data_IF_667886565329
#
_entry.id   IF_667886565329
#
_cell.length_a   1.000
_cell.length_b   1.000
_cell.length_c   1.000
_cell.angle_alpha   90.00
_cell.angle_beta   90.00
_cell.angle_gamma   90.00
#
_symmetry.space_group_name_H-M   'P 1'
#
loop_
_entity.id
_entity.type
_entity.pdbx_description
1 polymer ?
#
# COMPACT_ATOMS: atom_id res chain seq x y z
N UNK A 1 12.18 -3.49 -18.05
CA UNK A 1 10.30 -3.51 -17.87
C UNK A 1 10.15 -2.23 -16.89
N UNK A 2 10.78 -2.42 -14.96
CA UNK A 2 9.89 -1.73 -14.13
C UNK A 2 10.25 0.06 -14.65
N UNK A 3 11.59 0.23 -15.54
CA UNK A 3 12.07 1.84 -15.37
C UNK A 3 11.40 2.39 -16.71
N UNK A 4 10.36 2.00 -17.75
CA UNK A 4 9.34 2.35 -18.14
C UNK A 4 8.54 3.33 -17.53
N UNK A 5 8.28 3.03 -16.02
CA UNK A 5 7.30 3.98 -15.33
C UNK A 5 7.75 5.29 -15.38
N UNK A 6 8.94 5.80 -15.65
CA UNK A 6 9.85 7.01 -15.39
C UNK A 6 10.13 7.57 -16.83
N UNK A 7 10.00 7.03 -17.89
CA UNK A 7 10.40 7.50 -19.88
C UNK A 7 9.72 8.94 -19.48
N UNK A 8 8.67 9.37 -19.09
CA UNK A 8 8.47 11.11 -19.43
C UNK A 8 9.53 11.59 -18.65
N UNK A 9 9.80 11.53 -17.31
CA UNK A 9 10.95 12.04 -16.69
C UNK A 9 12.17 11.99 -17.21
N UNK A 10 12.71 10.78 -17.41
CA UNK A 10 13.86 10.77 -18.47
C UNK A 10 13.66 11.13 -19.34
N UNK A 11 12.93 11.30 -20.36
CA UNK A 11 13.35 12.26 -21.76
C UNK A 11 13.16 13.80 -21.30
N UNK A 12 12.27 14.18 -20.69
CA UNK A 12 12.19 16.12 -19.82
C UNK A 12 13.64 16.06 -19.48
N UNK A 13 14.64 15.43 -18.94
CA UNK A 13 16.05 15.09 -18.09
C UNK A 13 17.06 15.30 -19.54
N UNK A 14 16.68 14.29 -20.81
CA UNK A 14 17.96 14.69 -21.35
C UNK A 14 18.14 13.07 -21.45
N UNK A 15 17.83 12.68 -20.88
CA UNK A 15 18.39 10.97 -20.35
C UNK A 15 18.03 10.04 -20.97
N UNK A 16 17.03 10.20 -22.21
CA UNK A 16 16.19 9.17 -23.28
C UNK A 16 16.38 10.09 -24.36
N UNK A 17 16.34 10.08 -26.14
CA UNK A 17 16.23 10.80 -27.21
C UNK A 17 14.97 10.20 -27.51
N UNK A 18 13.75 10.91 -27.70
CA UNK A 18 12.10 10.91 -28.43
C UNK A 18 12.11 9.32 -29.31
N UNK A 19 12.88 8.81 -29.67
CA UNK A 19 13.09 7.37 -30.76
C UNK A 19 13.62 6.41 -29.49
N UNK A 20 14.76 6.41 -28.60
CA UNK A 20 14.57 5.69 -27.13
C UNK A 20 13.25 5.21 -26.81
N UNK A 21 12.40 6.64 -26.00
CA UNK A 21 11.39 6.40 -25.37
C UNK A 21 10.09 6.03 -26.15
N UNK A 22 9.79 6.08 -27.06
CA UNK A 22 9.05 5.51 -28.33
C UNK A 22 9.23 3.99 -28.00
N UNK A 23 10.77 3.50 -28.71
CA UNK A 23 11.29 2.37 -29.00
C UNK A 23 10.67 1.36 -27.52
N UNK A 24 11.45 2.02 -26.21
CA UNK A 24 11.14 1.25 -24.48
C UNK A 24 9.74 1.13 -24.28
N UNK A 25 8.70 2.14 -24.56
CA UNK A 25 7.50 2.81 -24.77
C UNK A 25 6.90 1.57 -25.17
N UNK A 26 7.18 0.89 -26.57
CA UNK A 26 6.46 -0.31 -27.44
C UNK A 26 6.94 -1.50 -26.84
N UNK A 27 8.12 -1.70 -26.29
CA UNK A 27 8.23 -3.06 -25.94
C UNK A 27 8.14 -2.98 -24.17
N UNK A 28 7.73 -2.33 -23.85
CA UNK A 28 7.06 -2.74 -22.27
C UNK A 28 5.91 -3.66 -22.08
N UNK A 29 5.06 -3.24 -22.77
CA UNK A 29 3.51 -3.65 -22.78
C UNK A 29 3.52 -5.11 -23.60
N UNK A 30 4.73 -5.47 -24.05
CA UNK A 30 4.91 -6.36 -25.45
C UNK A 30 3.93 -7.99 -25.23
N UNK A 31 3.24 -8.32 -24.19
CA UNK A 31 2.64 -9.59 -23.92
C UNK A 31 1.42 -9.66 -24.29
N UNK A 32 0.62 -10.45 -24.27
CA UNK A 32 -1.12 -10.42 -24.32
C UNK A 32 -1.89 -10.88 -23.19
N UNK A 33 -1.69 -10.03 -22.68
CA UNK A 33 -2.56 -9.88 -21.24
C UNK A 33 -1.64 -9.82 -19.91
N UNK A 34 -1.69 -9.55 -18.88
CA UNK A 34 -1.23 -9.79 -17.47
C UNK A 34 -1.13 -8.48 -16.96
N UNK A 35 -0.97 -8.92 -15.51
CA UNK A 35 -0.44 -7.87 -14.71
C UNK A 35 0.88 -7.17 -14.58
N UNK A 36 1.38 -6.11 -14.00
CA UNK A 36 2.64 -5.57 -14.20
C UNK A 36 3.44 -6.33 -13.50
N UNK A 37 4.80 -6.42 -14.29
CA UNK A 37 5.62 -7.03 -14.06
C UNK A 37 7.01 -6.67 -12.81
N UNK A 38 6.07 -6.33 -11.67
CA UNK A 38 6.32 -6.01 -10.24
C UNK A 38 5.70 -6.18 -9.97
N UNK A 39 5.69 -6.18 -8.07
CA UNK A 39 4.92 -6.56 -6.99
C UNK A 39 4.36 -5.01 -6.65
N UNK A 40 3.24 -4.89 -7.70
CA UNK A 40 2.48 -4.02 -7.42
C UNK A 40 1.09 -4.52 -7.07
N UNK A 41 -0.25 -3.69 -7.26
CA UNK A 41 -1.63 -4.06 -6.51
C UNK A 41 -2.18 -5.01 -7.42
N UNK A 42 -2.03 -5.45 -8.62
CA UNK A 42 -2.44 -6.62 -8.98
C UNK A 42 -1.42 -7.94 -8.87
N UNK A 43 -0.34 -7.62 -8.30
CA UNK A 43 0.81 -8.76 -8.46
C UNK A 43 0.52 -9.57 -6.83
N UNK A 44 0.57 -7.98 -5.92
CA UNK A 44 0.10 -8.31 -4.56
C UNK A 44 -1.57 -9.00 -4.27
N UNK A 45 -2.12 -8.39 -4.61
CA UNK A 45 -3.71 -9.29 -4.97
C UNK A 45 -3.39 -10.84 -5.55
N UNK A 46 -2.34 -10.84 -6.05
CA UNK A 46 -2.39 -12.41 -6.87
C UNK A 46 -2.32 -12.93 -5.10
N UNK A 47 -0.78 -12.83 -4.96
CA UNK A 47 -0.14 -13.06 -3.84
C UNK A 47 -0.95 -13.46 -2.48
N UNK A 48 -2.09 -12.51 -2.26
CA UNK A 48 -3.13 -12.33 -0.96
C UNK A 48 -3.87 -12.94 -1.07
N UNK A 49 -4.35 -13.82 -2.52
CA UNK A 49 -5.62 -14.11 -2.66
C UNK A 49 -5.15 -15.80 -2.69
N UNK A 50 -4.09 -16.01 -3.23
CA UNK A 50 -3.30 -17.24 -2.87
C UNK A 50 -3.12 -17.97 -1.59
N UNK A 51 -2.96 -16.78 -0.43
CA UNK A 51 -2.39 -17.01 1.14
C UNK A 51 -3.64 -17.19 1.65
N UNK A 52 -5.09 -16.18 1.21
CA UNK A 52 -6.41 -16.45 1.63
C UNK A 52 -6.69 -17.83 1.83
N UNK A 53 -6.02 -18.68 0.73
CA UNK A 53 -6.70 -19.88 0.11
C UNK A 53 -7.78 -20.05 -0.89
N UNK A 54 -8.00 -18.87 -1.56
CA UNK A 54 -8.94 -18.29 -2.21
C UNK A 54 -8.66 -18.79 -3.75
N UNK A 55 -7.34 -19.07 -4.02
CA UNK A 55 -6.38 -19.58 -5.54
C UNK A 55 -5.38 -20.27 -5.05
N UNK A 56 -5.73 -21.61 -6.05
CA UNK A 56 -4.86 -22.97 -6.12
C UNK A 56 -3.25 -22.69 -5.92
N UNK A 57 -2.58 -23.40 -5.09
CA UNK A 57 -1.08 -23.22 -5.03
C UNK A 57 -0.42 -23.31 -6.31
N UNK A 58 0.35 -22.05 -5.98
CA UNK A 58 1.15 -21.59 -7.16
C UNK A 58 0.57 -21.49 -8.87
N UNK A 59 -0.28 -20.27 -8.60
CA UNK A 59 -1.30 -19.48 -9.69
C UNK A 59 -0.86 -17.92 -9.62
N UNK A 60 -0.42 -17.52 -8.30
CA UNK A 60 -0.15 -16.31 -8.15
C UNK A 60 1.15 -16.22 -8.73
N UNK A 61 1.00 -15.05 -9.65
CA UNK A 61 2.37 -14.48 -10.30
C UNK A 61 2.57 -15.19 -12.03
N UNK A 62 1.65 -16.08 -11.91
CA UNK A 62 1.86 -17.02 -13.54
C UNK A 62 2.01 -15.88 -14.36
N UNK A 63 3.10 -16.26 -15.55
CA UNK A 63 3.30 -15.58 -16.74
C UNK A 63 2.32 -15.62 -17.98
N UNK A 64 2.05 -14.64 -17.65
CA UNK A 64 0.66 -14.90 -19.10
C UNK A 64 1.19 -14.92 -20.43
N UNK A 65 -0.24 -15.68 -20.61
CA UNK A 65 0.29 -15.95 -22.56
C UNK A 65 0.88 -17.22 -22.74
N UNK A 66 1.47 -17.84 -21.55
CA UNK A 66 2.29 -18.97 -21.08
C UNK A 66 1.49 -20.40 -21.17
N UNK A 67 1.37 -21.72 -21.57
CA UNK A 67 0.37 -22.91 -21.55
C UNK A 67 0.43 -23.09 -20.12
N UNK A 68 1.08 -22.23 -18.81
CA UNK A 68 0.66 -22.53 -17.69
C UNK A 68 -0.36 -21.94 -16.90
N UNK A 69 -1.32 -21.06 -17.89
CA UNK A 69 -2.36 -20.66 -17.67
C UNK A 69 -3.53 -21.26 -18.44
N UNK A 70 -3.36 -22.20 -18.75
CA UNK A 70 -4.07 -23.26 -19.52
C UNK A 70 -4.11 -24.56 -18.38
N UNK A 71 -2.95 -24.81 -17.98
CA UNK A 71 -2.80 -25.52 -16.74
C UNK A 71 -4.03 -25.17 -15.45
N UNK A 72 -3.37 -23.68 -14.74
CA UNK A 72 -4.26 -23.07 -14.29
C UNK A 72 -5.74 -23.26 -13.80
N UNK A 73 -5.82 -22.90 -15.17
CA UNK A 73 -7.70 -23.08 -15.59
C UNK A 73 -8.31 -24.35 -15.27
N UNK A 74 -7.65 -25.29 -15.92
CA UNK A 74 -7.92 -27.06 -15.50
C UNK A 74 -7.97 -27.14 -14.18
N UNK A 75 -6.89 -26.82 -13.37
CA UNK A 75 -7.31 -27.29 -12.16
C UNK A 75 -8.36 -26.59 -11.48
N UNK A 76 -8.45 -24.74 -12.10
CA UNK A 76 -9.62 -24.43 -10.68
C UNK A 76 -10.64 -25.00 -11.73
N UNK A 77 -10.66 -25.46 -12.72
CA UNK A 77 -11.94 -26.51 -12.82
C UNK A 77 -12.42 -27.40 -12.03
N UNK A 78 -11.22 -28.38 -12.15
CA UNK A 78 -11.67 -29.57 -11.33
C UNK A 78 -11.33 -29.52 -9.77
N UNK A 79 -10.85 -28.23 -8.97
CA UNK A 79 -11.13 -27.35 -8.00
C UNK A 79 -12.75 -27.00 -7.26
N UNK A 80 -13.29 -26.69 -8.58
CA UNK A 80 -14.76 -26.01 -8.14
C UNK A 80 -15.59 -27.10 -8.20
N UNK A 81 -15.26 -28.46 -9.06
CA UNK A 81 -16.28 -29.58 -9.04
C UNK A 81 -16.14 -30.56 -7.37
N UNK A 82 -14.62 -30.35 -6.83
CA UNK A 82 -14.64 -30.82 -5.98
C UNK A 82 -15.27 -29.95 -4.44
N UNK A 83 -15.05 -28.13 -4.83
CA UNK A 83 -15.65 -28.13 -3.72
C UNK A 83 -17.60 -27.97 -3.76
N UNK A 84 -18.15 -27.90 -4.85
CA UNK A 84 -19.16 -28.47 -5.17
C UNK A 84 -19.65 -29.60 -4.68
N UNK A 85 -18.38 -30.90 -4.54
CA UNK A 85 -18.91 -32.41 -3.88
C UNK A 85 -19.05 -32.23 -2.43
N UNK A 86 -17.82 -31.64 -1.91
CA UNK A 86 -17.50 -31.60 -0.25
C UNK A 86 -18.60 -30.25 0.23
N UNK A 87 -19.34 -29.68 -0.54
CA UNK A 87 -20.30 -28.38 -0.07
C UNK A 87 -19.77 -27.41 0.12
N UNK A 88 -18.19 -27.16 0.04
CA UNK A 88 -17.09 -25.94 0.28
C UNK A 88 -17.93 -24.70 -0.10
N UNK A 89 -18.08 -23.84 0.97
CA UNK A 89 -17.81 -22.26 0.02
C UNK A 89 -16.90 -21.38 0.45
N UNK A 90 -17.09 -20.31 0.03
CA UNK A 90 -15.89 -19.33 0.45
C UNK A 90 -15.90 -19.25 2.13
N UNK A 91 -16.93 -18.93 2.48
CA UNK A 91 -17.20 -18.82 3.97
C UNK A 91 -16.34 -20.07 4.81
N UNK A 92 -16.04 -21.08 4.20
CA UNK A 92 -15.03 -22.29 4.75
C UNK A 92 -13.60 -21.89 4.52
N UNK A 93 -13.51 -20.88 3.55
CA UNK A 93 -11.82 -21.01 3.30
C UNK A 93 -11.73 -19.61 3.65
N UNK A 94 -12.47 -18.49 3.78
CA UNK A 94 -12.21 -17.47 4.08
C UNK A 94 -12.19 -16.24 5.53
N UNK A 95 -11.59 -17.07 6.47
CA UNK A 95 -11.79 -16.50 7.79
C UNK A 95 -10.69 -15.89 8.33
N UNK A 96 -10.89 -15.45 9.47
CA UNK A 96 -9.62 -14.40 10.61
C UNK A 96 -8.75 -14.96 10.90
N UNK A 97 -8.63 -16.50 10.58
CA UNK A 97 -7.03 -17.00 10.51
C UNK A 97 -6.54 -16.99 8.90
N UNK A 98 -7.06 -17.38 7.96
CA UNK A 98 -7.08 -17.05 6.82
C UNK A 98 -6.21 -15.29 6.15
N UNK A 99 -7.16 -14.68 6.67
CA UNK A 99 -7.09 -13.19 6.58
C UNK A 99 -5.14 -12.93 7.57
N UNK A 100 -5.39 -13.32 8.37
CA UNK A 100 -3.78 -13.08 9.21
C UNK A 100 -2.67 -13.74 8.42
N UNK A 101 -2.96 -15.11 8.01
CA UNK A 101 -2.27 -15.66 7.01
C UNK A 101 -1.89 -14.91 5.77
N UNK A 102 -2.89 -14.09 5.20
CA UNK A 102 -2.99 -13.32 4.09
C UNK A 102 -1.99 -12.02 4.06
N UNK A 103 -2.14 -11.37 5.62
CA UNK A 103 -1.24 -10.17 6.34
C UNK A 103 -0.09 -10.37 6.91
N UNK A 104 0.22 -12.10 6.82
CA UNK A 104 1.78 -12.76 7.08
C UNK A 104 2.51 -12.83 6.00
N UNK A 105 1.56 -13.43 5.04
CA UNK A 105 1.96 -12.98 3.48
C UNK A 105 2.36 -12.19 2.65
N UNK A 106 1.48 -10.97 3.11
CA UNK A 106 1.78 -9.23 2.14
C UNK A 106 3.35 -9.58 2.96
N UNK A 107 3.58 -8.94 4.11
CA UNK A 107 4.40 -8.51 4.63
C UNK A 107 5.91 -9.79 4.06
N UNK A 108 5.75 -10.94 4.17
CA UNK A 108 7.03 -11.46 3.62
C UNK A 108 7.17 -10.89 2.42
N UNK A 109 6.32 -10.86 1.73
CA UNK A 109 6.51 -10.70 0.26
C UNK A 109 6.90 -8.99 -0.31
N UNK A 110 6.20 -8.15 1.47
CA UNK A 110 6.71 -6.91 0.72
C UNK A 110 5.98 -6.06 -0.15
N UNK A 111 4.77 -6.47 -0.07
CA UNK A 111 3.36 -6.03 -0.78
C UNK A 111 2.96 -4.40 -0.80
N UNK A 112 1.79 -4.30 -1.75
CA UNK A 112 1.44 -3.08 -1.97
C UNK A 112 0.90 -2.57 -0.72
N UNK A 113 1.01 -1.23 -0.32
CA UNK A 113 0.24 -0.12 0.71
C UNK A 113 -1.36 -0.49 0.17
N UNK A 114 -1.73 -0.49 -0.89
CA UNK A 114 -3.15 -0.94 -1.86
C UNK A 114 -4.00 -1.82 -0.43
N UNK A 115 -2.98 -2.73 -0.59
CA UNK A 115 -3.81 -4.29 0.35
C UNK A 115 -4.14 -3.86 1.51
N UNK A 116 -3.93 -2.91 1.96
CA UNK A 116 -4.01 -2.37 3.31
C UNK A 116 -5.53 -1.88 3.59
N UNK A 117 -6.24 -0.99 1.97
CA UNK A 117 -7.69 -0.53 2.09
C UNK A 117 -8.16 -2.56 1.67
N UNK A 118 -7.67 -3.19 0.36
CA UNK A 118 -8.22 -4.40 -0.27
C UNK A 118 -8.75 -5.35 1.13
N UNK A 119 -7.87 -5.87 1.70
CA UNK A 119 -7.99 -6.82 2.68
C UNK A 119 -8.94 -6.71 4.07
N UNK A 120 -8.76 -5.56 4.46
CA UNK A 120 -10.23 -5.24 5.20
C UNK A 120 -11.79 -5.26 4.37
N UNK A 121 -11.56 -4.68 3.46
CA UNK A 121 -12.79 -4.84 2.37
C UNK A 121 -13.28 -6.42 1.94
N UNK A 122 -11.82 -6.95 1.72
CA UNK A 122 -12.48 -8.57 1.97
C UNK A 122 -12.88 -9.14 3.09
N UNK A 123 -12.47 -8.60 4.20
CA UNK A 123 -12.88 -9.30 5.46
C UNK A 123 -14.14 -8.76 5.82
N UNK A 124 -14.39 -7.77 6.02
CA UNK A 124 -15.78 -7.15 5.56
C UNK A 124 -16.98 -8.01 4.74
N UNK A 125 -16.80 -7.94 3.56
CA UNK A 125 -17.28 -8.98 2.32
C UNK A 125 -18.17 -10.09 3.13
N UNK A 126 -16.82 -11.17 3.92
CA UNK A 126 -16.76 -12.23 4.43
C UNK A 126 -17.57 -12.06 5.53
N UNK A 127 -17.74 -10.77 6.66
CA UNK A 127 -18.24 -10.62 7.62
C UNK A 127 -17.58 -10.96 9.04
N UNK A 128 -16.37 -10.78 8.63
CA UNK A 128 -15.16 -11.03 9.49
C UNK A 128 -13.98 -9.82 10.29
N UNK A 129 -13.19 -9.92 11.33
CA UNK A 129 -13.08 -8.95 11.96
C UNK A 129 -12.33 -8.24 10.62
N UNK A 130 -12.00 -7.06 10.52
CA UNK A 130 -11.69 -5.84 10.21
C UNK A 130 -9.86 -5.50 10.02
N UNK A 131 -8.82 -5.66 9.67
CA UNK A 131 -7.31 -5.53 9.80
C UNK A 131 -7.36 -4.13 9.91
N UNK A 132 -7.13 -3.70 11.40
CA UNK A 132 -6.67 -2.01 11.21
C UNK A 132 -5.19 -1.75 11.47
N UNK A 133 -4.83 -0.53 11.41
CA UNK A 133 -3.09 0.03 11.95
C UNK A 133 -2.30 -0.88 12.70
N UNK A 134 -3.34 -1.04 13.96
CA UNK A 134 -2.45 -2.17 14.82
C UNK A 134 -2.01 -3.56 14.53
N UNK A 135 -2.90 -4.04 13.88
CA UNK A 135 -2.63 -5.56 13.49
C UNK A 135 -1.54 -5.34 12.33
N UNK A 136 -1.94 -3.90 11.55
CA UNK A 136 -0.95 -4.49 10.52
C UNK A 136 0.70 -4.04 11.37
N UNK A 137 0.59 -3.57 11.97
CA UNK A 137 1.72 -3.11 12.50
C UNK A 137 2.39 -4.17 13.68
N UNK A 138 1.55 -5.14 14.06
CA UNK A 138 1.73 -6.38 14.64
C UNK A 138 2.88 -7.39 13.65
N UNK A 139 1.77 -7.51 13.09
CA UNK A 139 2.47 -8.49 12.07
C UNK A 139 3.33 -8.24 11.07
N UNK A 140 3.65 -6.39 10.62
CA UNK A 140 4.74 -6.59 10.03
C UNK A 140 6.26 -6.98 10.86
N UNK A 141 5.98 -6.10 12.41
CA UNK A 141 6.88 -6.64 13.07
C UNK A 141 7.54 -7.84 13.10
N UNK A 142 6.41 -8.95 13.61
CA UNK A 142 6.63 -10.24 13.56
C UNK A 142 7.30 -11.16 12.61
N UNK A 143 7.21 -10.76 11.25
CA UNK A 143 6.98 -11.39 9.82
C UNK A 143 8.66 -10.45 8.89
N UNK A 144 9.61 -11.99 8.86
CA UNK A 144 10.28 -11.15 8.45
C UNK A 144 10.20 -10.88 7.03
N UNK A 145 10.68 -10.40 6.15
CA UNK A 145 10.75 -10.26 4.39
C UNK A 145 11.48 -10.82 4.01
N UNK A 146 11.07 -12.12 3.20
CA UNK A 146 11.85 -13.10 2.06
C UNK A 146 11.86 -12.93 0.85
N UNK A 147 11.64 -12.23 0.06
CA UNK A 147 11.15 -11.71 -1.29
C UNK A 147 12.26 -10.66 -1.58
N UNK A 148 12.92 -11.58 -2.47
CA UNK A 148 13.59 -9.78 -3.69
C UNK A 148 12.86 -9.99 -4.56
N UNK A 149 12.09 -8.76 -4.73
CA UNK A 149 11.19 -8.51 -5.99
C UNK A 149 11.22 -7.23 -6.38
N UNK A 150 11.00 -6.97 -7.58
CA UNK A 150 11.07 -5.53 -7.82
C UNK A 150 9.34 -4.51 -7.33
N UNK A 151 9.26 -3.61 -6.83
CA UNK A 151 10.24 -2.57 -6.52
C UNK A 151 11.53 -2.29 -4.99
N UNK A 152 11.47 -3.75 -4.28
CA UNK A 152 11.80 -4.49 -3.48
C UNK A 152 13.51 -5.05 -3.71
N UNK A 153 14.18 -4.50 -3.58
CA UNK A 153 15.73 -5.51 -4.05
C UNK A 153 15.83 -5.65 -2.19
N UNK A 154 16.95 -6.72 -2.62
CA UNK A 154 18.35 -6.01 -3.07
C UNK A 154 18.52 -5.86 -4.75
N UNK A 155 18.34 -7.36 -5.09
CA UNK A 155 19.00 -7.24 -6.93
C UNK A 155 17.57 -7.36 -7.27
N UNK A 156 16.46 -7.28 -7.03
CA UNK A 156 15.00 -6.64 -8.13
C UNK A 156 14.63 -7.70 -8.99
N UNK A 157 14.42 -9.25 -8.49
CA UNK A 157 13.71 -9.99 -9.44
C UNK A 157 12.68 -9.34 -10.08
N UNK A 158 12.09 -9.31 -11.57
CA UNK A 158 10.61 -9.44 -11.87
C UNK A 158 9.88 -10.20 -11.61
N UNK A 159 8.27 -10.14 -11.21
CA UNK A 159 7.39 -11.18 -10.40
C UNK A 159 7.46 -12.80 -11.53
N UNK A 160 7.66 -12.56 -12.30
CA UNK A 160 7.99 -13.87 -13.39
C UNK A 160 8.72 -14.89 -12.65
N UNK A 161 10.56 -14.31 -11.54
CA UNK A 161 11.32 -15.09 -11.27
C UNK A 161 10.65 -15.45 -9.96
N UNK A 162 9.93 -14.61 -9.23
CA UNK A 162 9.50 -15.35 -8.84
C UNK A 162 8.74 -16.35 -8.05
N UNK A 163 7.52 -16.64 -9.28
CA UNK A 163 6.69 -17.51 -9.65
C UNK A 163 7.77 -18.19 -9.98
N UNK A 164 8.90 -18.40 -10.64
CA UNK A 164 9.87 -19.83 -11.31
C UNK A 164 10.38 -20.25 -9.43
N UNK A 165 10.77 -19.22 -8.80
CA UNK A 165 11.55 -19.70 -7.62
C UNK A 165 10.69 -20.71 -6.60
N UNK A 166 9.59 -20.61 -7.21
CA UNK A 166 8.40 -21.11 -6.31
C UNK A 166 6.79 -20.84 -5.75
N UNK A 167 7.40 -19.17 -5.70
CA UNK A 167 6.09 -18.64 -5.88
C UNK A 167 5.32 -17.97 -3.69
N UNK A 168 4.45 -18.13 -4.43
CA UNK A 168 3.33 -17.77 -2.70
C UNK A 168 3.57 -19.33 -2.03
N UNK A 169 3.72 -20.70 -2.75
CA UNK A 169 3.98 -21.71 -1.25
C UNK A 169 5.01 -21.62 -1.17
N UNK A 170 6.25 -21.24 -2.00
CA UNK A 170 7.73 -21.52 -1.04
C UNK A 170 7.80 -20.53 0.00
N UNK A 171 7.05 -19.20 -0.02
CA UNK A 171 6.90 -18.40 1.66
C UNK A 171 6.07 -18.82 2.15
N UNK A 172 5.75 -19.84 1.93
CA UNK A 172 4.48 -19.64 2.72
C UNK A 172 4.96 -21.36 3.64
N UNK A 173 6.22 -21.79 3.01
CA UNK A 173 7.00 -22.62 3.87
C UNK A 173 7.86 -22.13 4.67
N UNK A 174 8.23 -21.45 4.78
CA UNK A 174 9.02 -20.60 5.74
C UNK A 174 8.15 -20.29 6.55
N UNK A 175 7.43 -19.15 6.22
CA UNK A 175 6.31 -19.04 7.19
C UNK A 175 6.03 -20.11 8.38
N UNK A 176 5.67 -20.91 7.66
CA UNK A 176 5.15 -22.39 8.38
C UNK A 176 6.33 -22.29 9.35
N UNK A 177 7.35 -22.49 8.79
CA UNK A 177 8.53 -23.64 9.71
C UNK A 177 8.94 -22.22 10.78
N UNK A 178 8.07 -21.15 10.74
CA UNK A 178 8.68 -20.04 11.55
C UNK A 178 7.05 -20.15 12.62
N UNK A 179 5.96 -20.80 12.41
CA UNK A 179 5.06 -20.64 13.36
C UNK A 179 4.10 -20.08 12.70
N UNK A 180 4.28 -18.77 12.09
CA UNK A 180 3.95 -17.65 11.58
C UNK A 180 2.16 -17.71 10.81
N UNK A 181 1.81 -19.04 10.70
CA UNK A 181 0.85 -18.98 9.71
C UNK A 181 0.24 -20.01 10.79
N UNK A 182 -1.30 -20.01 10.41
CA UNK A 182 -2.49 -20.94 10.74
C UNK A 182 -2.79 -21.93 9.79
N UNK A 183 -2.13 -23.20 9.96
CA UNK A 183 -1.49 -24.38 8.78
C UNK A 183 -3.41 -25.23 8.60
N UNK A 184 -3.99 -25.49 9.19
CA UNK A 184 -5.56 -25.76 9.35
C UNK A 184 -6.74 -25.22 8.57
N UNK A 185 -6.70 -23.74 8.36
CA UNK A 185 -7.43 -23.48 7.35
C UNK A 185 -7.76 -24.40 6.00
N UNK A 186 -8.48 -24.37 5.81
CA UNK A 186 -8.95 -25.08 4.25
C UNK A 186 -8.71 -24.14 3.08
N UNK A 187 -8.54 -24.43 2.09
CA UNK A 187 -7.95 -24.05 0.69
C UNK A 187 -8.83 -24.30 -0.07
N UNK A 188 -9.36 -23.67 -1.33
CA UNK A 188 -10.03 -24.18 -2.78
C UNK A 188 -9.47 -25.10 -3.25
N UNK A 189 -8.56 -25.99 -2.64
CA UNK A 189 -8.35 -27.28 -3.02
C UNK A 189 -9.30 -28.33 -2.49
N UNK A 190 -10.16 -27.88 -1.06
CA UNK A 190 -10.87 -28.93 -0.54
C UNK A 190 -10.10 -29.35 0.98
N UNK A 191 -8.53 -29.07 0.42
CA UNK A 191 -7.64 -29.38 1.68
C UNK A 191 -6.94 -28.51 2.55
N UNK A 192 -6.41 -28.71 3.96
CA UNK A 192 -6.09 -27.84 5.03
C UNK A 192 -4.79 -27.10 3.94
N UNK A 193 -4.42 -26.21 4.52
CA UNK A 193 -3.06 -25.10 4.07
C UNK A 193 -1.99 -26.31 4.57
N UNK A 194 -1.71 -26.79 5.67
CA UNK A 194 -0.84 -27.65 6.04
C UNK A 194 -0.74 -29.26 4.83
N UNK A 195 -1.68 -29.31 4.50
CA UNK A 195 -1.62 -30.68 3.38
C UNK A 195 -0.91 -30.25 1.57
N UNK A 196 -1.66 -29.33 1.43
CA UNK A 196 -1.42 -28.47 0.30
C UNK A 196 0.43 -28.22 0.44
N UNK A 197 1.09 -27.88 1.57
CA UNK A 197 2.34 -26.89 1.52
C UNK A 197 2.91 -28.53 1.68
N UNK A 198 2.42 -29.62 2.26
CA UNK A 198 3.78 -30.48 2.42
C UNK A 198 3.25 -31.40 0.82
N UNK A 199 2.07 -31.19 0.38
CA UNK A 199 2.12 -31.43 -1.09
C UNK A 199 3.41 -30.75 -1.84
N UNK A 200 3.26 -29.49 -1.77
CA UNK A 200 3.93 -29.04 -2.77
C UNK A 200 5.56 -29.02 -2.46
N UNK A 201 6.16 -28.82 -1.24
CA UNK A 201 7.21 -29.37 -1.04
C UNK A 201 7.93 -30.33 -1.25
N UNK A 202 7.26 -31.56 -1.86
CA UNK A 202 7.97 -32.80 -2.54
C UNK A 202 7.43 -32.54 -4.09
N UNK A 203 6.66 -31.83 -4.68
CA UNK A 203 6.45 -31.54 -6.34
C UNK A 203 7.01 -31.44 -7.00
N UNK A 204 6.62 -32.37 -8.14
CA UNK A 204 7.81 -32.13 -9.28
C UNK A 204 8.22 -30.57 -9.94
N UNK A 205 6.72 -29.81 -9.69
CA UNK A 205 6.47 -29.17 -10.17
C UNK A 205 7.64 -27.83 -9.84
N UNK A 206 7.13 -27.92 -8.22
CA UNK A 206 8.55 -26.96 -7.28
C UNK A 206 10.11 -27.08 -7.96
N UNK A 207 10.18 -28.89 -8.15
CA UNK A 207 11.84 -29.04 -8.66
C UNK A 207 11.61 -28.71 -10.27
N UNK A 208 10.81 -28.56 -10.74
CA UNK A 208 10.95 -28.37 -12.38
C UNK A 208 11.46 -26.78 -12.75
N UNK A 209 10.25 -25.57 -12.10
CA UNK A 209 10.57 -24.80 -12.25
C UNK A 209 11.31 -23.75 -11.91
N UNK A 210 12.18 -24.18 -10.67
CA UNK A 210 13.09 -24.05 -9.36
C UNK A 210 14.36 -24.05 -10.68
N UNK A 211 14.48 -25.44 -11.19
CA UNK A 211 15.79 -25.58 -12.19
C UNK A 211 15.75 -24.79 -13.59
N UNK A 212 14.56 -24.78 -14.10
CA UNK A 212 14.33 -23.80 -15.00
C UNK A 212 14.52 -22.37 -15.31
N UNK A 213 14.41 -21.60 -13.64
CA UNK A 213 15.03 -20.56 -13.26
C UNK A 213 16.76 -20.69 -13.01
N UNK A 214 17.17 -21.70 -12.39
CA UNK A 214 19.23 -21.41 -12.55
C UNK A 214 19.37 -21.98 -14.06
N UNK A 215 18.65 -22.73 -15.04
CA UNK A 215 18.77 -22.98 -16.53
C UNK A 215 19.38 -22.11 -17.49
N UNK A 216 17.81 -21.13 -17.44
CA UNK A 216 17.84 -20.25 -18.10
C UNK A 216 17.95 -19.07 -17.77
N UNK A 217 18.21 -18.45 -16.12
CA UNK A 217 18.58 -17.04 -16.06
C UNK A 217 19.70 -17.10 -15.18
N UNK A 218 19.74 -18.38 -14.82
CA UNK A 218 21.71 -18.20 -14.13
C UNK A 218 21.51 -17.60 -12.70
N UNK A 219 19.88 -17.59 -12.40
CA UNK A 219 19.29 -17.34 -11.12
C UNK A 219 19.32 -18.10 -9.67
N UNK A 220 19.67 -18.25 -9.00
CA UNK A 220 19.63 -19.43 -7.90
C UNK A 220 17.95 -19.30 -7.27
N UNK A 221 17.32 -19.79 -7.08
CA UNK A 221 15.97 -19.36 -6.29
C UNK A 221 16.21 -19.07 -5.14
N UNK A 222 16.90 -19.14 -4.30
CA UNK A 222 17.07 -18.94 -2.92
C UNK A 222 17.74 -17.82 -2.86
N UNK A 223 18.23 -16.97 -3.84
CA UNK A 223 18.21 -15.37 -3.88
C UNK A 223 17.01 -14.53 -4.10
N UNK A 224 16.22 -15.43 -4.92
CA UNK A 224 14.73 -14.44 -4.83
C UNK A 224 13.76 -15.00 -4.06
N UNK A 225 13.60 -15.80 -3.27
CA UNK A 225 12.99 -16.26 -2.25
C UNK A 225 14.02 -16.97 -1.21
N UNK A 226 14.15 -16.00 -0.03
CA UNK A 226 15.49 -16.27 1.14
C UNK A 226 15.07 -17.31 2.11
N UNK A 227 15.72 -18.52 2.58
CA UNK A 227 15.30 -18.49 3.80
C UNK A 227 15.68 -17.49 4.96
N UNK A 228 14.78 -18.07 6.33
CA UNK A 228 14.77 -16.19 6.88
C UNK A 228 16.40 -15.73 7.65
N UNK A 229 17.11 -16.79 7.51
CA UNK A 229 18.51 -16.04 8.05
C UNK A 229 19.54 -15.73 6.63
N UNK A 230 19.04 -16.30 5.86
CA UNK A 230 20.10 -15.64 4.22
C UNK A 230 19.23 -13.96 4.41
N UNK A 231 17.76 -14.41 4.26
CA UNK A 231 17.17 -12.99 4.04
C UNK A 231 17.81 -11.70 5.03
N UNK A 232 18.06 -12.22 6.33
CA UNK A 232 18.31 -11.19 7.53
C UNK A 232 20.02 -10.83 6.90
N UNK A 233 20.97 -11.85 6.17
CA UNK A 233 22.05 -11.70 5.85
C UNK A 233 21.93 -11.11 4.71
N UNK A 234 21.29 -10.81 3.87
CA UNK A 234 21.07 -10.03 2.89
C UNK A 234 20.84 -8.43 2.70
N UNK A 235 20.22 -7.97 4.00
CA UNK A 235 19.71 -7.14 4.54
C UNK A 235 18.47 -6.72 3.59
N UNK A 236 17.20 -7.84 3.87
CA UNK A 236 15.90 -7.88 3.57
C UNK A 236 15.77 -6.78 5.38
N UNK A 237 14.64 -5.73 5.00
CA UNK A 237 14.20 -5.07 6.05
C UNK A 237 12.74 -5.45 5.34
N UNK A 238 11.49 -4.92 6.33
CA UNK A 238 10.31 -4.62 6.03
C UNK A 238 10.02 -3.69 5.28
N UNK A 239 8.97 -3.62 4.61
CA UNK A 239 8.79 -2.64 3.41
C UNK A 239 7.79 -1.51 3.79
N UNK A 240 7.19 -1.70 5.21
CA UNK A 240 6.35 -0.80 5.47
C UNK A 240 6.72 -0.27 6.94
N UNK A 241 6.40 1.10 7.30
CA UNK A 241 6.18 1.63 8.75
C UNK A 241 5.23 2.37 8.93
N UNK A 242 4.01 2.29 9.79
CA UNK A 242 2.87 2.60 10.01
C UNK A 242 3.15 4.28 10.84
N UNK A 243 2.73 5.24 10.55
CA UNK A 243 3.12 6.38 11.67
C UNK A 243 1.24 6.71 12.03
N UNK A 244 1.64 7.58 13.17
CA UNK A 244 0.84 8.29 13.98
C UNK A 244 1.20 9.58 14.81
N UNK A 245 0.30 10.60 15.05
CA UNK A 245 0.57 11.81 15.58
C UNK A 245 -0.28 12.95 15.71
N UNK A 246 -0.51 13.94 15.74
CA UNK A 246 -1.39 14.87 15.36
C UNK A 246 -1.91 15.10 14.51
N UNK A 247 -0.98 14.83 13.13
CA UNK A 247 -1.54 15.02 11.80
C UNK A 247 -2.15 13.97 10.95
N UNK A 248 -1.59 12.55 12.08
CA UNK A 248 -2.67 10.76 11.21
C UNK A 248 -3.18 10.11 12.86
N UNK A 249 -4.38 10.57 13.45
CA UNK A 249 -4.64 10.33 14.60
C UNK A 249 -5.24 8.91 14.14
N UNK A 250 -5.36 8.84 12.88
CA UNK A 250 -6.45 7.65 12.59
C UNK A 250 -5.25 6.28 12.27
N UNK A 251 -3.86 7.02 11.76
CA UNK A 251 -2.81 6.53 11.39
C UNK A 251 -2.62 6.95 9.77
N UNK A 252 -2.03 6.55 9.23
CA UNK A 252 -0.92 6.79 8.00
C UNK A 252 -0.17 5.55 7.84
N UNK A 253 0.70 5.91 6.65
CA UNK A 253 1.78 4.76 5.78
C UNK A 253 2.66 5.00 5.47
N UNK A 254 3.95 4.70 5.33
CA UNK A 254 4.96 5.06 4.51
C UNK A 254 5.62 3.92 4.29
N UNK A 255 6.50 4.09 2.90
CA UNK A 255 6.99 2.40 2.69
C UNK A 255 8.71 2.61 2.83
N UNK A 256 9.06 2.54 4.15
CA UNK A 256 9.94 2.57 4.48
C UNK A 256 11.87 2.18 3.79
N UNK A 257 11.28 0.98 2.68
CA UNK A 257 12.55 0.69 1.95
C UNK A 257 12.94 2.04 1.30
N UNK A 258 11.78 2.42 0.59
CA UNK A 258 11.84 3.76 -0.44
C UNK A 258 12.55 4.74 -0.34
N UNK A 259 12.75 4.84 1.00
CA UNK A 259 13.13 6.10 1.94
C UNK A 259 14.95 5.68 1.31
N UNK A 260 15.38 6.74 1.01
CA UNK A 260 16.25 6.43 0.52
C UNK A 260 17.93 6.61 1.76
N UNK A 261 18.66 5.88 1.92
CA UNK A 261 19.37 5.51 3.13
C UNK A 261 20.53 6.30 3.47
N UNK A 262 20.84 7.01 2.60
CA UNK A 262 21.75 8.54 3.07
C UNK A 262 20.94 9.42 3.70
N UNK A 263 19.77 9.45 3.50
CA UNK A 263 18.83 10.27 4.93
C UNK A 263 18.48 9.98 6.14
N UNK A 264 18.76 8.25 6.43
CA UNK A 264 18.01 7.61 7.62
C UNK A 264 20.08 7.83 8.45
N UNK A 265 19.32 7.87 9.77
CA UNK A 265 20.27 8.06 10.98
C UNK A 265 20.73 7.12 10.81
N UNK A 266 22.43 6.87 11.69
CA UNK A 266 23.06 5.44 12.28
C UNK A 266 22.34 5.17 12.97
N UNK A 267 21.07 5.46 13.69
CA UNK A 267 20.59 4.43 14.50
C UNK A 267 19.52 3.49 13.71
N UNK A 268 18.93 3.84 12.50
CA UNK A 268 18.11 3.38 11.60
C UNK A 268 17.48 4.24 11.69
N UNK A 269 16.81 5.20 11.81
CA UNK A 269 15.69 6.11 12.07
C UNK A 269 15.86 7.40 10.89
N UNK A 270 14.65 7.71 10.11
CA UNK A 270 14.49 8.72 9.59
C UNK A 270 14.02 10.09 10.42
N UNK A 271 14.62 11.05 10.43
CA UNK A 271 14.27 12.73 11.29
C UNK A 271 14.29 13.49 10.37
N UNK A 272 12.65 14.42 10.37
CA UNK A 272 12.66 15.30 9.61
C UNK A 272 11.86 16.40 10.41
N UNK A 273 12.41 17.49 9.91
CA UNK A 273 11.58 18.61 10.72
C UNK A 273 11.37 19.93 9.54
N UNK A 274 10.64 20.51 8.86
CA UNK A 274 10.44 21.15 8.00
C UNK A 274 9.71 22.18 7.56
N UNK A 275 9.30 23.42 7.36
CA UNK A 275 8.17 24.03 6.51
C UNK A 275 7.31 23.12 6.29
N UNK A 276 6.40 23.23 6.11
CA UNK A 276 5.17 22.94 5.14
C UNK A 276 5.09 23.71 3.95
N UNK A 277 4.98 22.91 2.91
CA UNK A 277 4.53 23.43 1.10
C UNK A 277 2.84 22.67 0.93
N UNK A 278 1.79 23.54 1.14
CA UNK A 278 0.83 23.27 0.76
C UNK A 278 -0.24 23.03 -0.64
N UNK A 279 -0.58 21.80 -1.30
CA UNK A 279 -0.99 21.63 -2.10
C UNK A 279 -2.49 21.07 -2.29
N UNK A 280 -3.32 21.14 -2.28
CA UNK A 280 -5.09 20.27 -2.54
C UNK A 280 -4.82 19.74 -3.80
N UNK A 281 -3.98 20.05 -5.41
CA UNK A 281 -3.86 18.62 -6.33
C UNK A 281 -2.71 18.24 -6.78
N UNK A 282 -2.68 17.53 -7.16
CA UNK A 282 -1.49 16.98 -7.34
C UNK A 282 -0.66 17.53 -8.67
N UNK A 283 -1.77 18.40 -10.01
CA UNK A 283 -1.27 19.54 -11.20
C UNK A 283 -0.48 20.86 -10.15
N UNK A 284 -0.72 21.34 -9.02
CA UNK A 284 -0.39 22.19 -8.66
C UNK A 284 1.14 22.11 -7.99
N UNK A 285 1.24 20.37 -7.30
CA UNK A 285 2.55 20.41 -6.84
C UNK A 285 3.34 20.74 -7.61
N UNK A 286 3.32 19.31 -8.82
CA UNK A 286 3.86 19.17 -9.81
C UNK A 286 4.41 20.81 -10.22
N UNK A 287 3.37 21.84 -10.48
CA UNK A 287 3.85 23.04 -11.40
C UNK A 287 4.79 23.57 -10.50
N UNK A 288 4.67 23.78 -9.27
CA UNK A 288 5.53 24.08 -7.70
C UNK A 288 6.98 23.33 -8.16
N UNK A 289 7.01 21.96 -8.13
CA UNK A 289 8.35 21.35 -8.53
C UNK A 289 8.98 21.90 -9.78
N UNK A 290 8.31 21.97 -11.21
CA UNK A 290 8.80 22.28 -12.27
C UNK A 290 9.39 24.19 -11.99
N UNK A 291 8.45 25.19 -11.25
CA UNK A 291 8.68 25.94 -11.15
C UNK A 291 10.07 26.36 -10.08
N UNK A 292 10.83 25.46 -9.66
CA UNK A 292 11.83 25.51 -8.81
C UNK A 292 10.82 26.30 -7.41
N UNK A 293 9.94 26.28 -7.04
CA UNK A 293 9.12 26.38 -5.76
C UNK A 293 9.06 25.55 -4.68
N UNK A 294 10.11 24.19 -4.80
CA UNK A 294 10.01 23.43 -4.01
C UNK A 294 11.58 23.77 -3.67
N UNK A 295 11.93 23.65 -2.06
CA UNK A 295 13.46 23.69 -1.53
C UNK A 295 14.10 21.89 -1.07
N UNK A 296 15.05 22.43 -0.55
CA UNK A 296 15.64 20.89 0.10
C UNK A 296 15.35 21.36 1.96
N UNK A 297 15.00 20.58 2.59
CA UNK A 297 14.28 20.78 3.83
C UNK A 297 12.90 20.38 3.54
N UNK A 298 11.72 21.03 2.65
CA UNK A 298 10.55 21.29 2.57
C UNK A 298 10.04 20.06 2.86
N UNK A 299 8.43 19.98 3.21
CA UNK A 299 7.31 19.04 3.57
C UNK A 299 6.31 19.54 2.84
N UNK A 300 6.59 18.81 1.61
CA UNK A 300 5.19 19.02 0.35
C UNK A 300 3.62 18.25 1.57
N UNK A 301 2.94 19.03 1.88
CA UNK A 301 1.75 18.55 1.93
C UNK A 301 0.50 18.17 1.19
N UNK A 302 0.05 17.56 0.30
CA UNK A 302 -0.93 17.28 -0.49
C UNK A 302 -2.22 16.94 0.22
N UNK A 303 -3.08 17.40 -0.06
CA UNK A 303 -4.97 17.50 0.78
C UNK A 303 -5.50 17.11 -0.15
N UNK A 304 -7.10 16.88 0.15
CA UNK A 304 -8.09 17.26 -0.56
C UNK A 304 -7.54 15.83 -2.05
N UNK A 305 -7.13 14.76 -1.72
CA UNK A 305 -6.58 13.58 -2.78
C UNK A 305 -7.39 12.42 -1.76
N UNK A 306 -8.21 12.27 -0.64
CA UNK A 306 -8.51 11.25 -0.23
C UNK A 306 -9.39 10.69 -0.60
N UNK A 307 -10.28 9.95 -0.01
CA UNK A 307 -11.96 9.21 -0.42
C UNK A 307 -12.50 10.47 -1.38
N UNK A 308 -12.83 11.63 -0.31
CA UNK A 308 -13.93 12.56 -0.54
C UNK A 308 -13.09 13.63 -1.54
N UNK A 309 -11.77 14.17 -1.52
CA UNK A 309 -11.43 14.79 -2.76
C UNK A 309 -11.11 14.35 -3.85
N UNK A 310 -10.72 13.09 -4.28
CA UNK A 310 -10.39 12.38 -5.33
C UNK A 310 -10.66 10.87 -5.59
N UNK A 311 -11.56 10.76 -5.36
CA UNK A 311 -11.71 8.67 -5.29
C UNK A 311 -10.73 8.30 -4.04
N UNK A 312 -9.38 9.16 -3.93
CA UNK A 312 -8.40 8.34 -3.27
C UNK A 312 -7.08 8.34 -4.08
N UNK A 313 -7.14 9.40 -4.99
CA UNK A 313 -5.89 9.23 -6.39
C UNK A 313 -4.40 8.60 -5.76
N UNK A 314 -3.71 7.89 -6.65
CA UNK A 314 -2.04 7.59 -6.48
C UNK A 314 -1.44 8.72 -6.90
N UNK A 315 -0.52 9.47 -6.10
CA UNK A 315 0.66 10.68 -6.45
C UNK A 315 1.50 10.27 -7.39
N UNK A 316 1.43 9.20 -8.58
CA UNK A 316 2.81 9.01 -8.73
C UNK A 316 4.14 9.85 -9.37
N UNK A 317 3.30 11.26 -9.82
CA UNK A 317 3.89 12.38 -10.62
C UNK A 317 5.17 12.98 -9.45
N UNK A 318 4.17 13.34 -8.54
CA UNK A 318 5.12 13.77 -7.52
C UNK A 318 6.39 12.82 -7.06
N UNK A 319 6.06 11.87 -6.58
CA UNK A 319 7.54 11.03 -6.29
C UNK A 319 8.24 10.80 -7.66
N UNK A 320 7.67 10.60 -8.84
CA UNK A 320 8.85 10.05 -9.87
C UNK A 320 9.51 11.76 -9.96
N UNK A 321 9.31 12.91 -9.87
CA UNK A 321 9.46 14.21 -10.16
C UNK A 321 10.55 14.46 -9.12
N UNK A 322 10.31 14.25 -7.72
CA UNK A 322 11.35 14.41 -6.13
C UNK A 322 12.70 13.67 -6.80
N UNK A 323 12.74 12.51 -7.15
CA UNK A 323 13.63 11.72 -7.49
C UNK A 323 14.77 12.17 -8.80
N UNK A 324 14.02 13.07 -9.41
CA UNK A 324 14.89 13.50 -10.77
C UNK A 324 15.57 14.96 -10.00
N UNK A 325 15.04 15.10 -8.95
CA UNK A 325 15.89 16.98 -8.10
C UNK A 325 16.85 15.82 -7.06
N UNK A 326 18.32 16.72 -7.44
CA UNK A 326 19.13 15.99 -6.85
C UNK A 326 19.49 16.50 -4.91
N UNK A 327 18.32 17.31 -4.58
CA UNK A 327 18.09 17.06 -3.34
C UNK A 327 16.58 16.54 -2.73
N UNK A 328 15.85 15.84 -3.83
CA UNK A 328 14.53 15.38 -3.83
C UNK A 328 14.67 14.59 -2.44
N UNK A 329 15.26 13.28 -2.44
CA UNK A 329 15.28 12.64 -0.79
C UNK A 329 15.46 13.19 0.12
N UNK A 330 15.96 14.58 0.50
CA UNK A 330 15.53 15.66 1.71
C UNK A 330 14.17 16.60 1.25
N UNK A 331 13.11 16.34 0.98
CA UNK A 331 11.87 16.57 0.80
C UNK A 331 10.85 15.18 0.88
N UNK A 332 10.12 15.61 2.41
CA UNK A 332 9.22 14.53 2.36
C UNK A 332 7.29 15.35 2.01
N UNK A 333 6.73 13.69 1.59
CA UNK A 333 5.42 14.09 1.39
C UNK A 333 4.61 13.54 1.95
N UNK A 334 3.97 14.57 2.60
CA UNK A 334 2.48 13.66 3.29
C UNK A 334 0.88 13.89 2.57
N UNK A 335 0.45 12.90 2.48
CA UNK A 335 -0.96 13.34 2.12
C UNK A 335 -1.50 12.35 2.72
N UNK A 336 -3.13 12.82 2.69
CA UNK A 336 -4.35 11.84 2.08
C UNK A 336 -4.86 10.86 1.27
N UNK A 337 -3.85 10.88 -0.12
CA UNK A 337 -4.20 9.64 -0.87
C UNK A 337 -3.41 9.01 -0.70
N UNK A 338 -3.04 7.52 -1.91
CA UNK A 338 -2.41 6.33 -2.14
C UNK A 338 -0.71 7.02 -2.76
N UNK A 339 0.06 6.47 -2.56
CA UNK A 339 1.38 6.91 -3.44
C UNK A 339 1.89 5.73 -3.61
N UNK A 340 2.67 5.87 -4.98
CA UNK A 340 2.89 4.49 -5.89
C UNK A 340 5.10 4.61 -4.80
N UNK A 341 5.01 3.47 -4.33
CA UNK A 341 6.01 2.74 -3.95
C UNK A 341 7.35 3.23 -4.60
N UNK A 342 7.58 4.48 -5.55
CA UNK A 342 8.65 4.76 -6.11
C UNK A 342 8.71 6.30 -5.77
N UNK A 343 9.73 6.30 -4.44
CA UNK A 343 10.32 7.67 -3.92
C UNK A 343 11.62 7.55 -3.71
N UNK A 344 12.10 8.72 -3.36
CA UNK A 344 13.59 8.52 -2.85
C UNK A 344 13.49 9.39 -0.94
N UNK A 345 12.40 10.41 -0.65
CA UNK A 345 12.49 10.52 0.39
C UNK A 345 11.03 10.06 1.03
N UNK A 346 10.93 10.31 2.22
CA UNK A 346 9.71 10.00 3.14
C UNK A 346 8.50 10.66 2.09
N UNK A 347 7.41 9.25 1.82
CA UNK A 347 6.25 9.54 0.80
C UNK A 347 5.14 9.08 2.20
N UNK A 348 4.41 9.90 2.62
CA UNK A 348 3.33 8.95 4.18
C UNK A 348 2.62 9.36 3.36
N UNK A 349 1.38 8.24 3.39
CA UNK A 349 0.03 8.44 2.55
C UNK A 349 -1.23 7.97 3.21
N UNK A 350 -2.38 7.45 2.82
CA UNK A 350 -3.45 6.77 3.91
C UNK A 350 -3.41 8.26 5.32
N UNK A 351 -2.83 9.04 5.01
CA UNK A 351 -3.29 10.20 6.63
C UNK A 351 -4.65 10.15 6.68
N UNK A 352 -5.21 9.49 7.73
CA UNK A 352 -6.11 9.34 8.30
C UNK A 352 -6.81 10.56 9.57
N UNK A 353 -8.11 10.85 9.49
CA UNK A 353 -8.76 11.53 9.05
C UNK A 353 -8.17 12.28 7.68
N UNK A 354 -9.16 11.89 6.77
CA UNK A 354 -8.87 12.99 5.30
C UNK A 354 -9.09 14.17 5.85
N UNK A 355 -8.50 15.38 5.14
CA UNK A 355 -9.13 16.76 5.20
C UNK A 355 -10.60 17.36 4.87
N UNK A 356 -10.99 16.66 3.84
CA UNK A 356 -12.62 17.10 3.89
C UNK A 356 -13.26 16.20 4.89
N UNK A 357 -12.47 15.25 5.64
CA UNK A 357 -13.55 14.65 6.95
C UNK A 357 -13.25 15.42 7.69
N UNK A 358 -12.60 16.98 7.91
CA UNK A 358 -12.04 17.36 8.83
C UNK A 358 -11.16 16.88 9.25
N UNK A 359 -9.87 16.25 9.14
CA UNK A 359 -8.97 15.88 9.48
C UNK A 359 -7.96 16.83 9.83
N UNK A 360 -6.71 17.23 10.53
CA UNK A 360 -5.81 17.55 11.04
C UNK A 360 -5.18 18.15 9.67
N UNK A 361 -5.17 17.54 9.12
CA UNK A 361 -4.23 17.81 8.07
C UNK A 361 -4.45 18.92 6.89
N UNK A 362 -6.05 18.52 7.15
CA UNK A 362 -6.39 19.80 6.71
C UNK A 362 -6.58 21.17 7.09
N UNK A 363 -5.97 21.22 8.35
CA UNK A 363 -5.49 22.68 9.32
C UNK A 363 -4.15 23.36 8.76
N UNK A 364 -3.52 22.40 8.49
CA UNK A 364 -2.23 22.85 8.49
C UNK A 364 -1.89 23.79 7.40
N UNK A 365 -1.26 25.12 7.63
CA UNK A 365 -0.74 26.14 7.08
C UNK A 365 0.50 26.44 6.56
N UNK A 366 0.86 26.82 5.12
CA UNK A 366 1.93 27.43 4.45
C UNK A 366 3.22 27.88 5.29
N UNK A 367 4.24 27.32 5.43
CA UNK A 367 5.22 27.44 6.38
C UNK A 367 5.22 27.14 7.84
N UNK A 368 4.13 26.35 8.10
CA UNK A 368 3.57 25.33 9.58
C UNK A 368 4.65 24.46 9.75
N UNK A 369 5.87 24.29 10.44
CA UNK A 369 6.72 23.30 10.90
C UNK A 369 6.25 22.20 11.26
N UNK A 370 6.51 21.26 10.66
CA UNK A 370 6.02 19.61 10.87
C UNK A 370 7.63 18.84 10.99
N UNK A 371 6.82 17.79 11.68
CA UNK A 371 8.36 17.03 12.34
C UNK A 371 7.96 15.41 11.91
N UNK A 372 8.54 14.76 11.37
CA UNK A 372 8.23 13.25 10.63
C UNK A 372 9.39 12.99 11.48
N UNK A 373 8.94 11.63 12.21
CA UNK A 373 10.09 10.54 12.91
C UNK A 373 10.08 9.17 12.73
N UNK A 374 10.56 8.36 11.73
CA UNK A 374 10.05 7.06 11.45
C UNK A 374 11.19 6.07 11.54
N UNK A 375 11.42 5.18 12.44
CA UNK A 375 11.69 4.37 12.61
C UNK A 375 11.55 2.98 12.39
N UNK A 376 12.84 2.63 11.41
CA UNK A 376 12.96 1.40 10.71
C UNK A 376 12.96 0.21 11.40
N UNK A 377 13.62 0.39 12.42
CA UNK A 377 13.45 -1.06 13.31
C UNK A 377 12.49 -1.56 14.13
N UNK A 378 11.73 -0.37 14.56
CA UNK A 378 10.26 -0.83 15.09
C UNK A 378 9.40 -0.37 14.58
N UNK A 379 9.43 -0.13 13.22
CA UNK A 379 8.18 0.15 12.27
C UNK A 379 7.21 0.82 12.74
N UNK A 380 7.70 1.64 13.70
CA UNK A 380 6.64 2.77 14.45
C UNK A 380 7.17 4.50 13.39
N UNK A 381 6.11 5.39 13.44
CA UNK A 381 6.94 6.51 13.21
C UNK A 381 5.66 7.74 13.78
N UNK A 382 5.82 8.77 13.55
CA UNK A 382 5.37 10.11 14.12
C UNK A 382 5.03 10.83 12.65
N UNK A 383 4.06 11.63 12.44
CA UNK A 383 4.03 13.23 11.88
C UNK A 383 3.24 13.60 12.68
N UNK A 384 3.68 15.40 13.34
CA UNK A 384 3.32 15.98 13.89
C UNK A 384 3.42 17.65 13.74
N UNK A 385 2.62 18.28 13.44
CA UNK A 385 2.60 19.44 13.65
C UNK A 385 3.11 19.70 14.97
N UNK A 386 4.29 20.93 14.74
CA UNK A 386 4.78 21.04 16.01
C UNK A 386 5.18 22.90 15.82
N UNK A 387 4.85 23.57 15.28
CA UNK A 387 4.60 24.68 15.42
C UNK A 387 3.84 25.75 14.20
N UNK A 388 4.49 26.89 14.30
CA UNK A 388 3.92 28.03 13.39
C UNK A 388 5.63 28.44 13.11
N UNK A 389 5.81 28.67 11.75
CA UNK A 389 6.85 28.94 11.25
C UNK A 389 7.45 30.41 12.56
N UNK A 390 8.53 30.80 12.64
CA UNK A 390 9.02 31.64 13.76
C UNK A 390 8.37 31.78 15.25
N UNK A 391 7.31 30.51 15.90
CA UNK A 391 7.23 30.87 16.84
C UNK A 391 8.03 30.52 18.36
N UNK A 392 7.62 31.26 18.99
CA UNK A 392 8.74 31.06 20.31
C UNK A 392 8.07 29.66 21.33
N UNK A 393 8.16 28.63 20.51
CA UNK A 393 7.73 26.84 21.39
C UNK A 393 7.57 26.26 19.92
N UNK A 394 8.32 25.16 20.01
CA UNK A 394 8.05 23.96 19.02
C UNK A 394 7.84 22.61 20.06
N UNK A 395 6.55 21.54 19.64
CA UNK A 395 6.65 20.47 20.07
C UNK A 395 5.01 19.53 19.62
N UNK A 396 5.01 18.59 19.41
CA UNK A 396 3.51 18.03 19.03
C UNK A 396 2.55 18.74 19.94
N UNK A 397 2.89 18.94 20.80
CA UNK A 397 1.39 19.59 22.04
C UNK A 397 1.28 20.94 21.54
N UNK A 398 2.16 21.84 21.11
CA UNK A 398 1.89 23.00 20.47
C UNK A 398 1.04 23.04 19.62
N UNK A 399 1.60 22.02 18.74
CA UNK A 399 0.75 21.72 17.28
C UNK A 399 -0.75 20.96 17.60
N UNK A 400 -0.96 20.91 18.56
CA UNK A 400 -2.27 19.86 19.02
C UNK A 400 -2.98 21.08 19.40
N UNK A 401 -3.01 22.09 19.89
CA UNK A 401 -3.27 23.31 20.31
C UNK A 401 -3.83 24.10 19.77
N UNK A 402 -2.74 24.23 17.84
CA UNK A 402 -3.02 24.81 17.40
C UNK A 402 -4.07 24.35 16.61
N UNK A 403 -4.36 22.93 16.03
CA UNK A 403 -5.20 22.16 15.29
C UNK A 403 -6.10 22.38 15.69
N UNK A 404 -6.53 22.30 16.98
CA UNK A 404 -8.02 22.24 17.81
C UNK A 404 -8.12 23.71 17.83
N UNK A 405 -7.49 24.66 17.90
CA UNK A 405 -7.77 26.06 17.35
C UNK A 405 -8.29 26.29 16.23
N UNK A 406 -7.77 25.71 15.07
CA UNK A 406 -8.22 25.74 13.59
C UNK A 406 -9.50 25.54 13.59
N UNK A 407 -10.26 26.12 12.82
CA UNK A 407 -11.15 25.73 11.89
C UNK A 407 -10.94 24.96 10.51
N UNK A 408 -11.58 24.28 9.86
CA UNK A 408 -10.96 23.75 8.39
C UNK A 408 -11.50 24.97 7.86
N UNK A 409 -10.47 24.94 6.98
CA UNK A 409 -10.91 25.91 5.56
C UNK A 409 -12.15 25.89 4.85
N UNK A 410 -12.10 26.77 4.53
CA UNK A 410 -13.69 26.91 3.67
C UNK A 410 -13.27 27.04 2.17
N UNK A 411 -11.84 27.05 1.36
CA UNK A 411 -11.46 26.59 0.27
C UNK A 411 -11.34 24.68 -0.02
N UNK A 412 -11.18 24.41 1.29
CA UNK A 412 -10.88 22.82 0.91
C UNK A 412 -12.10 22.37 0.02
N UNK A 413 -11.86 21.82 -1.10
CA UNK A 413 -12.87 21.02 -1.81
C UNK A 413 -12.41 19.71 -2.60
N UNK A 414 -13.63 18.90 -3.46
CA UNK A 414 -12.94 17.70 -4.27
C UNK A 414 -12.91 18.30 -5.27
N UNK A 415 -12.51 17.43 -6.64
CA UNK A 415 -11.53 17.92 -7.49
C UNK A 415 -13.74 17.82 -8.07
N UNK A 416 -13.25 18.67 -9.35
CA UNK A 416 -14.51 19.29 -10.40
C UNK A 416 -14.76 17.91 -10.76
N UNK A 417 -14.02 17.63 -11.62
CA UNK A 417 -14.22 16.14 -12.03
C UNK A 417 -14.75 14.99 -11.43
N UNK A 418 -15.11 14.97 -9.77
CA UNK A 418 -15.34 13.75 -9.30
C UNK A 418 -16.69 13.38 -9.33
N UNK A 419 -16.94 12.36 -10.06
CA UNK A 419 -18.29 11.85 -10.17
C UNK A 419 -19.29 12.24 -8.74
N UNK A 420 -20.16 12.25 -9.15
CA UNK A 420 -21.45 12.39 -8.02
C UNK A 420 -21.94 10.95 -7.22
N UNK A 421 -22.01 9.94 -8.32
CA UNK A 421 -21.41 8.12 -7.20
C UNK A 421 -20.05 8.34 -6.61
N UNK A 422 -18.94 8.85 -7.14
CA UNK A 422 -17.90 8.62 -6.43
C UNK A 422 -17.84 9.53 -5.04
N UNK A 423 -18.76 10.68 -5.13
CA UNK A 423 -18.73 11.98 -3.98
C UNK A 423 -19.72 11.25 -3.19
N UNK A 424 -20.73 10.34 -3.53
CA UNK A 424 -21.60 9.42 -2.13
C UNK A 424 -20.95 8.36 -2.04
N UNK A 425 -20.32 7.66 -2.63
CA UNK A 425 -19.80 6.70 -2.27
C UNK A 425 -18.62 7.26 -0.66
N UNK A 426 -17.80 8.07 -1.09
CA UNK A 426 -17.24 8.78 -0.06
C UNK A 426 -17.51 9.17 1.17
N UNK A 427 -18.69 9.96 1.04
CA UNK A 427 -19.07 10.29 1.91
C UNK A 427 -19.73 8.57 2.88
N UNK A 428 -20.07 8.03 2.48
CA UNK A 428 -21.01 6.84 3.00
C UNK A 428 -20.03 6.02 3.37
N UNK A 429 -18.41 6.09 2.90
CA UNK A 429 -17.73 5.15 3.60
C UNK A 429 -17.17 5.70 4.57
N UNK A 430 -16.83 6.82 4.71
CA UNK A 430 -16.34 7.85 6.22
C UNK A 430 -17.32 6.97 6.97
N UNK A 431 -18.72 7.00 6.83
CA UNK A 431 -19.32 6.44 8.04
C UNK A 431 -18.75 4.84 8.66
N UNK A 432 -18.36 4.40 7.34
CA UNK A 432 -18.15 2.80 7.78
C UNK A 432 -16.60 2.45 7.99
N UNK A 433 -15.85 3.62 8.13
CA UNK A 433 -14.78 3.14 8.66
C UNK A 433 -13.78 3.90 8.02
N UNK A 434 -13.93 5.05 7.01
CA UNK A 434 -13.05 4.78 6.14
C UNK A 434 -12.11 4.54 5.62
N UNK A 435 -10.75 5.24 5.40
CA UNK A 435 -9.70 4.26 4.18
C UNK A 435 -8.71 3.17 5.06
N UNK A 436 -9.18 3.50 6.29
CA UNK A 436 -8.85 1.92 7.17
C UNK A 436 -9.46 0.86 7.38
N UNK A 437 -11.20 1.11 7.80
CA UNK A 437 -11.97 0.32 6.89
C UNK A 437 -12.27 -0.49 5.74
N UNK A 438 -11.28 -0.58 5.20
CA UNK A 438 -11.36 -0.68 3.12
C UNK A 438 -12.20 0.13 2.62
N UNK A 439 -13.03 1.27 2.91
CA UNK A 439 -13.69 2.11 2.29
C UNK A 439 -14.79 1.33 1.73
N UNK A 440 -15.44 0.41 2.30
CA UNK A 440 -17.15 -0.35 2.07
C UNK A 440 -17.70 0.42 2.59
N UNK A 441 -19.41 -0.39 2.20
CA UNK A 441 -20.39 0.50 2.11
C UNK A 441 -21.25 -0.61 3.91
N UNK A 442 -21.02 -0.02 4.79
CA UNK A 442 -21.26 -0.87 6.04
C UNK A 442 -22.99 0.07 6.33
N UNK A 443 -23.78 -0.84 5.46
CA UNK A 443 -25.22 -0.54 5.50
C UNK A 443 -25.85 -0.24 7.13
N UNK A 444 -25.58 -1.28 7.64
CA UNK A 444 -26.07 -0.93 9.34
C UNK A 444 -25.25 0.55 10.07
N UNK A 445 -23.97 0.51 9.63
CA UNK A 445 -23.50 1.90 10.35
C UNK A 445 -24.31 3.31 9.29
N UNK A 446 -24.20 2.94 8.54
CA UNK A 446 -25.04 4.33 7.63
C UNK A 446 -26.01 4.58 8.35
N UNK A 447 -27.12 3.85 8.02
CA UNK A 447 -28.34 3.59 8.67
C UNK A 447 -28.20 4.12 9.78
N UNK A 448 -28.28 3.42 10.53
CA UNK A 448 -27.69 4.02 11.93
C UNK A 448 -27.25 5.61 11.87
N UNK A 449 -26.37 5.72 11.35
CA UNK A 449 -25.69 7.34 10.93
C UNK A 449 -27.11 8.49 10.97
N UNK A 450 -28.06 7.56 10.30
CA UNK A 450 -28.95 8.60 9.63
C UNK A 450 -30.18 8.77 10.65
N UNK A 451 -30.24 7.81 11.37
CA UNK A 451 -31.99 7.89 11.98
C UNK A 451 -31.22 8.43 13.02
N UNK A 452 -29.82 8.61 13.82
CA UNK A 452 -29.19 9.35 15.11
C UNK A 452 -29.32 10.97 14.27
N UNK A 453 -29.22 11.27 13.34
CA UNK A 453 -28.94 12.33 13.05
C UNK A 453 -30.79 13.10 12.69
N UNK A 454 -31.68 12.38 12.73
CA UNK A 454 -33.46 12.32 12.34
C UNK A 454 -33.49 12.53 14.05
N UNK A 455 -32.69 11.70 14.81
CA UNK A 455 -33.24 12.60 15.97
C UNK A 455 -32.88 13.45 16.77
N UNK A 456 -31.86 14.37 15.98
CA UNK A 456 -31.92 15.88 16.73
C UNK A 456 -32.85 16.76 16.31
N UNK A 457 -33.03 17.73 17.11
CA UNK A 457 -34.13 18.74 16.99
C UNK A 457 -33.89 19.40 15.37
N UNK A 458 -34.83 19.66 14.84
CA UNK A 458 -34.85 19.86 13.38
C UNK A 458 -34.52 21.67 13.77
N UNK A 459 -33.97 22.53 13.36
CA UNK A 459 -34.01 23.91 13.47
C UNK A 459 -35.01 24.65 13.04
N UNK A 460 -35.55 24.97 14.21
CA UNK A 460 -37.42 25.92 14.19
C UNK A 460 -36.89 26.68 13.11
N UNK A 461 -37.99 26.52 11.91
CA UNK A 461 -37.98 27.62 10.80
C UNK A 461 -38.12 28.92 11.48
N UNK A 462 -36.92 29.77 11.41
CA UNK A 462 -37.67 31.02 11.73
C UNK A 462 -38.54 31.89 11.05
N UNK A 463 -39.65 31.67 12.00
CA UNK A 463 -41.18 32.16 11.09
C UNK A 463 -40.89 33.85 10.61
N UNK A 464 -40.86 33.51 9.29
CA UNK A 464 -41.33 35.06 8.47
C UNK A 464 -42.04 35.90 9.07
N UNK A 465 -42.36 36.30 10.42
CA UNK A 465 -42.87 37.81 10.29
C UNK A 465 -42.97 38.54 9.72
N UNK A 466 -44.34 38.81 9.40
CA UNK A 466 -44.96 40.13 8.31
C UNK A 466 -44.46 41.59 8.82
#
# INVERSE_FOLDING_TARGET
AGKVQSIGARFSHGELTLGEAQELGCRACGSPGGGCQFLGTAATSQVVSEALGLSLPHTALAPSGQPIWKDAARRSARAIMEMEALRLTTKNIVTDDAVRNAMTVHAAFGGSTNLLLHLPAVAYAAGLCRPGVDDWTEVNRSTPRLVDVLPNGPRMHPTVQVFLAGGVPEVMLHLRKLGLLATNVITATGETLDAVLDSWEISERRTAMRRHLRETDGIDPEDVIMPPDKARAEGLTSTITFCRGNLAPEGSVVKSTAIDPSVIDADGVFRMTGPARIFHRESDAMEAIKAGRIREGDIMVLTCAGPMGSGMEEIYQITSALKFLTFGKQVAVITDARFSGVSTGACIGHVGPEALAGGPIGKVREGDSIQIIIDRNTLEGTIDLVGETDSAGSGPDVGERLLEARSTPDYLSPHPDLPEDTRLWAALQAVSGGAWGGCVFDVDAIVGAIHQSESLPRPTSLSSGR
#
